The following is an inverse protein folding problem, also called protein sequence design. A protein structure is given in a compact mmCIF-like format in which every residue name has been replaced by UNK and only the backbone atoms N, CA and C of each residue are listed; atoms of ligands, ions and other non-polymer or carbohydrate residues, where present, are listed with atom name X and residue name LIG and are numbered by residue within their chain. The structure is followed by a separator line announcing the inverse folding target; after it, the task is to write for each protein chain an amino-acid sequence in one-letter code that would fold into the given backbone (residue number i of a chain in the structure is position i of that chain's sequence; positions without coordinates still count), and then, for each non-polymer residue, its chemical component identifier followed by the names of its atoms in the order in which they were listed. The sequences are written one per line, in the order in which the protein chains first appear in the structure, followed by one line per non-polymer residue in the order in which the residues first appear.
data_IF_478978474368
#
_entry.id   IF_478978474368
#
_cell.length_a   1.000
_cell.length_b   1.000
_cell.length_c   1.000
_cell.angle_alpha   90.00
_cell.angle_beta   90.00
_cell.angle_gamma   90.00
#
_symmetry.space_group_name_H-M   'P 1'
#
loop_
_entity.id
_entity.type
_entity.pdbx_description
1 polymer ?
#
# COMPACT_ATOMS: atom_id res chain seq x y z
N UNK A 1 -6.70 -22.66 -12.68
CA UNK A 1 -7.29 -21.08 -11.76
C UNK A 1 -6.92 -19.88 -12.34
N UNK A 2 -5.98 -20.14 -13.31
CA UNK A 2 -6.10 -18.80 -14.23
C UNK A 2 -7.27 -18.46 -15.26
N UNK A 3 -7.82 -19.52 -16.20
CA UNK A 3 -8.65 -19.53 -16.76
C UNK A 3 -10.14 -18.95 -16.69
N UNK A 4 -10.13 -18.46 -15.03
CA UNK A 4 -11.32 -17.97 -14.67
C UNK A 4 -11.28 -17.04 -14.32
N UNK A 5 -10.12 -16.10 -14.13
CA UNK A 5 -9.55 -14.98 -13.56
C UNK A 5 -9.87 -13.85 -14.68
N UNK A 6 -10.47 -13.03 -14.02
CA UNK A 6 -10.97 -11.53 -15.31
C UNK A 6 -10.07 -10.36 -14.56
N UNK A 7 -9.70 -9.68 -15.66
CA UNK A 7 -9.07 -8.19 -15.29
C UNK A 7 -9.74 -7.02 -15.46
N UNK A 8 -9.85 -5.87 -14.14
CA UNK A 8 -10.63 -5.00 -14.54
C UNK A 8 -9.26 -4.23 -14.45
N UNK A 9 -9.26 -3.00 -15.87
CA UNK A 9 -8.26 -2.06 -15.64
C UNK A 9 -8.74 -0.87 -15.24
N UNK A 10 -7.91 -0.01 -14.64
CA UNK A 10 -7.80 1.20 -13.71
C UNK A 10 -8.42 2.02 -14.94
N UNK A 11 -9.55 3.05 -14.67
CA UNK A 11 -9.48 4.30 -15.65
C UNK A 11 -8.44 5.32 -15.42
N UNK A 12 -7.63 4.75 -14.33
CA UNK A 12 -6.48 6.50 -14.33
C UNK A 12 -5.20 5.68 -15.08
N UNK A 13 -5.00 4.61 -15.72
CA UNK A 13 -4.10 3.93 -15.39
C UNK A 13 -4.08 2.50 -16.92
N UNK A 14 -4.00 2.37 -17.96
CA UNK A 14 -4.68 1.15 -18.40
C UNK A 14 -3.18 0.06 -18.49
N UNK A 15 -2.12 -0.01 -17.35
CA UNK A 15 -0.89 -0.27 -17.32
C UNK A 15 -1.53 -0.91 -15.54
N UNK A 16 -2.46 -0.59 -14.65
CA UNK A 16 -2.96 -1.41 -13.71
C UNK A 16 -4.14 -1.89 -13.71
N UNK A 17 -4.23 -3.10 -13.46
CA UNK A 17 -5.57 -3.99 -13.41
C UNK A 17 -6.06 -4.66 -12.13
N UNK A 18 -6.65 -4.75 -11.37
CA UNK A 18 -7.42 -5.72 -10.69
C UNK A 18 -7.56 -6.96 -10.87
N UNK A 19 -7.31 -8.57 -10.37
CA UNK A 19 -7.03 -9.43 -11.03
C UNK A 19 -8.44 -10.51 -10.07
N UNK A 20 -9.34 -10.54 -10.68
CA UNK A 20 -10.20 -11.20 -9.84
C UNK A 20 -11.26 -12.38 -10.45
N UNK A 21 -11.60 -13.16 -9.20
CA UNK A 21 -12.04 -14.28 -9.47
C UNK A 21 -13.97 -14.29 -8.94
N UNK A 22 -14.90 -14.93 -10.04
CA UNK A 22 -15.66 -15.30 -9.60
C UNK A 22 -15.94 -16.53 -9.03
N UNK A 23 -16.56 -16.75 -7.67
CA UNK A 23 -16.71 -17.78 -6.92
C UNK A 23 -17.47 -18.25 -5.69
N UNK A 24 -17.21 -18.61 -5.36
CA UNK A 24 -17.59 -19.08 -3.39
C UNK A 24 -16.24 -18.97 -2.64
N UNK A 25 -15.65 -18.30 -1.62
CA UNK A 25 -14.55 -18.12 -0.83
C UNK A 25 -14.80 -18.20 0.55
N UNK A 26 -14.49 -18.78 1.27
CA UNK A 26 -14.30 -18.55 3.04
C UNK A 26 -12.77 -17.63 3.58
N UNK A 27 -13.33 -16.70 4.35
CA UNK A 27 -12.56 -15.69 4.77
C UNK A 27 -12.19 -16.36 6.25
N UNK A 28 -11.60 -16.21 6.69
CA UNK A 28 -11.48 -16.07 8.34
C UNK A 28 -12.72 -15.71 9.92
N UNK A 29 -13.48 -14.72 8.38
CA UNK A 29 -14.50 -13.71 9.18
C UNK A 29 -16.17 -13.98 8.13
N UNK A 30 -15.44 -13.85 6.93
CA UNK A 30 -16.96 -14.19 5.71
C UNK A 30 -16.96 -15.02 4.86
N UNK A 31 -17.80 -15.32 3.96
CA UNK A 31 -17.53 -15.69 2.99
C UNK A 31 -17.93 -14.55 1.67
N UNK A 32 -17.39 -14.66 0.44
CA UNK A 32 -17.30 -13.84 -0.44
C UNK A 32 -17.01 -14.15 -1.76
N UNK A 33 -17.83 -13.55 -2.39
CA UNK A 33 -18.37 -13.96 -3.77
C UNK A 33 -17.44 -13.84 -5.40
N UNK A 34 -16.23 -13.08 -4.43
CA UNK A 34 -15.21 -12.99 -5.35
C UNK A 34 -13.67 -12.61 -5.02
N UNK A 35 -12.93 -13.55 -5.54
CA UNK A 35 -11.30 -13.42 -5.31
C UNK A 35 -10.71 -12.43 -5.68
N UNK A 36 -10.15 -11.74 -5.00
CA UNK A 36 -9.08 -10.45 -5.49
C UNK A 36 -7.70 -10.75 -5.66
N UNK A 37 -7.03 -10.73 -6.18
CA UNK A 37 -5.88 -10.61 -6.52
C UNK A 37 -4.79 -10.43 -6.93
N UNK A 38 -3.94 -9.56 -5.72
CA UNK A 38 -3.25 -8.30 -5.90
C UNK A 38 -1.59 -8.49 -5.99
N UNK A 39 -1.08 -9.38 -6.01
CA UNK A 39 0.16 -10.27 -5.99
C UNK A 39 0.86 -9.24 -7.16
N UNK A 40 -0.08 -9.00 -8.22
CA UNK A 40 0.99 -8.53 -9.44
C UNK A 40 1.08 -7.04 -9.04
N UNK A 41 0.14 -6.21 -8.39
CA UNK A 41 0.57 -5.09 -8.05
C UNK A 41 1.54 -4.70 -6.84
N UNK A 42 1.96 -6.27 -6.21
CA UNK A 42 2.67 -6.13 -5.05
C UNK A 42 3.73 -6.11 -5.13
N UNK A 43 3.96 -6.95 -6.53
CA UNK A 43 5.32 -7.80 -7.02
C UNK A 43 5.65 -7.15 -7.93
N UNK A 44 5.17 -7.23 -9.01
CA UNK A 44 5.59 -6.08 -10.16
C UNK A 44 5.80 -4.79 -10.47
N UNK A 45 7.25 -4.55 -10.56
CA UNK A 45 7.91 -3.23 -10.64
C UNK A 45 6.57 -1.94 -11.19
N UNK A 46 6.64 -2.34 -12.78
CA UNK A 46 6.05 -1.28 -13.51
C UNK A 46 4.20 -1.38 -12.66
N UNK A 47 3.62 -2.40 -12.50
CA UNK A 47 2.20 -2.29 -11.51
C UNK A 47 2.69 -1.39 -10.47
N UNK A 48 3.02 -1.63 -9.47
CA UNK A 48 3.32 -1.46 -8.52
C UNK A 48 4.05 0.52 -8.49
N UNK A 49 4.91 0.53 -9.54
CA UNK A 49 4.84 2.27 -9.87
C UNK A 49 3.81 2.70 -10.36
N UNK A 50 2.62 2.29 -10.90
CA UNK A 50 1.76 2.64 -11.47
C UNK A 50 0.10 2.39 -10.42
N UNK A 51 0.24 1.86 -9.54
CA UNK A 51 -0.47 1.85 -8.57
C UNK A 51 0.30 3.16 -6.93
N UNK A 52 1.71 3.15 -7.07
CA UNK A 52 1.94 4.24 -6.08
C UNK A 52 1.21 5.58 -6.60
N UNK A 53 1.78 5.63 -8.04
CA UNK A 53 0.79 6.92 -8.58
C UNK A 53 -0.47 7.60 -8.66
N UNK A 54 -1.35 6.44 -8.74
CA UNK A 54 -2.64 6.64 -8.20
C UNK A 54 -2.45 7.05 -7.41
N UNK A 55 -2.38 6.21 -6.12
CA UNK A 55 -2.53 6.34 -4.77
C UNK A 55 -2.04 7.98 -4.64
N UNK A 56 -0.65 8.52 -4.90
CA UNK A 56 -0.18 10.15 -5.19
C UNK A 56 -1.27 10.57 -5.47
N UNK A 57 -2.05 10.60 -6.45
CA UNK A 57 -2.83 11.45 -7.29
C UNK A 57 -4.09 11.75 -6.19
N UNK A 58 -4.55 10.66 -5.45
CA UNK A 58 -5.61 10.57 -4.31
C UNK A 58 -5.51 11.02 -2.65
N UNK A 59 -4.22 11.57 -2.63
CA UNK A 59 -3.72 11.73 -1.51
C UNK A 59 -3.58 13.61 -0.88
N UNK A 60 -4.18 14.23 -0.20
CA UNK A 60 -4.58 15.23 -0.01
C UNK A 60 -2.99 16.35 -0.43
N UNK A 61 -3.00 16.87 -1.10
CA UNK A 61 -1.27 17.98 -0.99
C UNK A 61 -1.17 18.96 0.24
N UNK A 62 -2.45 18.82 0.97
CA UNK A 62 -2.12 19.97 2.27
C UNK A 62 -1.63 19.09 3.39
N UNK A 63 -1.79 17.26 3.08
CA UNK A 63 -1.06 16.61 4.25
C UNK A 63 0.41 16.60 3.99
N UNK A 64 1.18 16.65 5.10
CA UNK A 64 2.29 15.86 5.24
C UNK A 64 2.53 14.14 5.72
N UNK A 65 3.83 14.18 5.02
CA UNK A 65 3.84 12.44 4.90
C UNK A 65 5.15 12.01 5.56
N UNK A 66 5.24 11.78 6.91
CA UNK A 66 6.53 11.19 7.41
C UNK A 66 7.05 9.78 6.88
N UNK A 67 6.11 9.34 7.37
CA UNK A 67 6.36 7.46 7.46
C UNK A 67 5.15 7.05 6.32
N UNK A 68 5.64 5.85 5.76
CA UNK A 68 4.32 4.89 5.01
C UNK A 68 4.89 3.34 5.97
N UNK A 69 3.81 3.29 6.56
CA UNK A 69 3.83 1.37 7.45
C UNK A 69 3.03 0.55 6.41
N UNK A 70 3.86 -0.18 5.55
CA UNK A 70 3.44 -1.32 4.99
C UNK A 70 2.85 -2.23 5.42
N UNK A 71 1.66 -2.87 5.29
CA UNK A 71 1.42 -4.02 5.82
C UNK A 71 1.15 -5.05 4.44
N UNK A 72 0.74 -6.37 4.80
CA UNK A 72 0.36 -6.98 3.50
C UNK A 72 0.94 -7.56 2.33
N UNK A 73 2.29 -7.18 2.09
CA UNK A 73 3.48 -7.10 1.18
C UNK A 73 3.15 -6.04 0.48
N UNK A 74 3.14 -4.88 0.84
CA UNK A 74 3.10 -3.25 0.02
C UNK A 74 4.03 -2.87 0.15
N UNK A 75 5.19 -3.35 0.32
CA UNK A 75 6.58 -2.48 0.29
C UNK A 75 6.97 -1.93 -0.30
N UNK A 76 6.75 -2.48 -1.96
CA UNK A 76 7.34 -2.24 -3.16
C UNK A 76 6.47 -1.18 -3.36
N UNK A 77 5.21 -0.89 -3.57
CA UNK A 77 4.07 -0.05 -3.72
C UNK A 77 4.82 1.40 -2.42
N UNK A 78 4.83 1.26 -1.60
CA UNK A 78 5.00 2.18 -0.55
C UNK A 78 6.47 3.15 -0.94
N UNK A 79 7.56 1.76 -1.39
CA UNK A 79 8.77 2.70 -1.77
C UNK A 79 8.30 3.75 -3.04
N UNK A 80 7.63 3.23 -3.93
CA UNK A 80 7.48 4.24 -5.09
C UNK A 80 6.71 5.51 -4.60
N UNK A 81 6.19 5.07 -3.58
CA UNK A 81 5.14 5.95 -3.52
C UNK A 81 5.99 7.49 -2.33
N UNK A 82 6.59 6.75 -1.92
CA UNK A 82 7.86 7.51 -1.07
C UNK A 82 8.31 8.34 -2.10
N UNK A 83 8.53 8.17 -3.19
CA UNK A 83 9.51 8.07 -4.32
C UNK A 83 9.15 9.69 -5.08
N UNK A 84 7.62 9.50 -4.94
CA UNK A 84 7.17 10.54 -5.39
C UNK A 84 6.40 11.56 -4.63
N UNK A 85 6.45 11.52 -3.68
CA UNK A 85 6.24 12.42 -2.16
C UNK A 85 7.19 13.00 -2.20
N UNK A 86 8.38 12.99 -2.08
CA UNK A 86 9.71 13.29 -2.34
C UNK A 86 10.31 14.18 -3.01
N UNK A 87 10.13 13.41 -4.31
CA UNK A 87 10.32 14.18 -5.51
C UNK A 87 9.82 15.91 -5.67
N UNK A 88 8.63 15.63 -5.64
CA UNK A 88 7.53 16.65 -5.45
C UNK A 88 7.41 17.71 -4.23
N UNK A 89 8.11 17.47 -3.22
CA UNK A 89 8.50 18.09 -2.23
C UNK A 89 7.07 18.48 -1.55
N UNK A 90 5.87 18.62 -2.25
CA UNK A 90 4.53 19.70 -1.15
C UNK A 90 4.36 18.52 0.29
N UNK A 91 4.76 16.71 -0.02
CA UNK A 91 3.92 15.91 1.14
C UNK A 91 4.78 15.41 1.77
N UNK A 92 6.34 15.79 1.48
CA UNK A 92 7.24 15.28 1.80
C UNK A 92 7.35 16.28 3.83
N UNK A 93 8.43 15.68 4.42
CA UNK A 93 8.30 16.44 5.84
C UNK A 93 9.27 17.56 5.88
N UNK A 94 8.77 18.39 7.01
CA UNK A 94 8.93 19.92 7.17
C UNK A 94 10.06 20.46 6.65
N UNK A 95 11.21 19.73 6.39
CA UNK A 95 12.25 19.90 6.13
C UNK A 95 13.10 19.24 4.84
N UNK A 96 13.41 20.10 3.91
CA UNK A 96 13.47 19.58 2.57
C UNK A 96 14.95 18.44 2.77
N UNK A 97 15.56 18.37 3.45
CA UNK A 97 16.80 17.28 3.97
C UNK A 97 16.17 15.65 4.57
N UNK A 98 14.77 16.32 4.85
CA UNK A 98 14.28 14.36 5.20
C UNK A 98 14.14 13.89 4.39
N UNK A 99 14.11 12.27 5.16
CA UNK A 99 13.49 11.60 4.02
C UNK A 99 12.03 10.92 4.56
N UNK A 100 11.58 10.59 4.11
CA UNK A 100 9.99 9.92 4.43
C UNK A 100 10.41 8.81 4.31
N UNK A 101 9.95 7.70 5.39
CA UNK A 101 10.45 6.35 5.87
C UNK A 101 9.41 5.51 5.35
N UNK A 102 9.56 4.63 5.22
CA UNK A 102 8.99 3.55 4.89
C UNK A 102 9.62 2.11 5.73
N UNK A 103 8.35 1.84 6.60
CA UNK A 103 8.60 0.68 7.24
C UNK A 103 7.16 -0.41 7.62
N UNK A 104 7.93 -1.69 8.04
CA UNK A 104 6.93 -2.55 7.95
C UNK A 104 6.25 -3.13 9.30
N UNK A 105 5.42 -3.61 10.08
CA UNK A 105 5.31 -4.00 11.39
C UNK A 105 5.84 -5.63 11.48
N UNK A 106 6.04 -6.45 12.28
CA UNK A 106 5.81 -7.03 12.50
C UNK A 106 4.63 -7.89 13.36
N UNK A 107 3.98 -8.58 12.77
CA UNK A 107 3.03 -9.32 13.53
C UNK A 107 3.16 -10.59 14.02
N UNK A 108 2.78 -10.42 15.27
CA UNK A 108 2.72 -11.54 16.43
C UNK A 108 1.59 -12.42 16.29
N UNK A 109 1.96 -14.00 17.50
CA UNK A 109 0.86 -14.84 16.78
C UNK A 109 -0.53 -14.16 17.30
N UNK A 110 -0.06 -13.46 18.24
CA UNK A 110 -1.79 -12.67 18.91
C UNK A 110 -2.59 -11.42 17.87
N UNK A 111 -1.77 -11.92 16.24
CA UNK A 111 -2.07 -10.68 15.41
C UNK A 111 -1.64 -9.37 16.14
N UNK A 112 -1.00 -8.84 16.86
CA UNK A 112 -1.10 -7.43 17.07
C UNK A 112 0.48 -7.01 16.28
N UNK A 113 0.08 -5.58 16.22
CA UNK A 113 1.05 -4.85 14.93
C UNK A 113 2.17 -4.45 16.14
N UNK A 114 3.17 -5.04 15.71
CA UNK A 114 4.79 -4.55 16.94
C UNK A 114 5.43 -4.04 16.03
N UNK A 115 6.42 -2.50 16.31
CA UNK A 115 7.16 -1.95 15.28
C UNK A 115 8.65 -2.17 16.91
N UNK A 116 9.87 -2.42 15.85
CA UNK A 116 11.09 -2.53 16.61
C UNK A 116 11.70 -0.86 17.44
N UNK A 117 11.65 -1.24 18.24
CA UNK A 117 12.57 0.07 19.10
C UNK A 117 13.06 0.92 18.19
N UNK A 118 14.05 0.62 17.11
CA UNK A 118 14.85 1.70 16.27
C UNK A 118 13.82 2.55 15.29
N UNK A 119 12.87 1.60 15.32
CA UNK A 119 11.48 2.40 13.97
C UNK A 119 10.43 3.55 14.85
N UNK A 120 10.57 3.15 16.23
CA UNK A 120 9.58 4.11 16.95
C UNK A 120 10.22 5.92 16.65
N UNK A 121 11.29 6.30 16.12
CA UNK A 121 11.03 7.63 16.03
C UNK A 121 10.33 8.11 14.77
N UNK A 122 10.39 7.11 13.74
CA UNK A 122 10.01 7.14 12.67
C UNK A 122 8.38 7.37 12.61
N UNK A 123 7.63 6.92 13.87
CA UNK A 123 6.61 6.49 13.64
C UNK A 123 5.65 7.72 15.11
N UNK A 124 6.63 8.01 16.07
CA UNK A 124 5.62 8.62 17.29
C UNK A 124 5.65 10.24 17.05
N UNK A 125 4.23 10.33 17.32
CA UNK A 125 4.49 11.89 17.03
C UNK A 125 4.39 12.48 14.72
N UNK A 126 4.73 11.37 14.12
CA UNK A 126 4.65 11.49 13.28
C UNK A 126 3.34 11.60 12.38
N UNK A 127 3.32 12.24 10.97
CA UNK A 127 2.04 11.67 10.15
C UNK A 127 2.98 10.64 9.34
N UNK A 128 1.81 9.58 9.93
CA UNK A 128 2.11 8.41 8.72
C UNK A 128 0.60 8.07 8.06
N UNK A 129 0.87 7.53 6.93
CA UNK A 129 0.08 6.65 6.15
C UNK A 129 0.48 5.21 6.26
N UNK A 130 -0.43 4.57 7.01
CA UNK A 130 -0.97 2.87 6.44
C UNK A 130 -1.16 2.85 4.86
N UNK A 131 -0.28 1.93 4.68
CA UNK A 131 -0.58 1.31 3.47
C UNK A 131 -1.19 -0.27 3.32
N UNK A 132 -2.05 -0.74 2.94
CA UNK A 132 -3.09 -1.94 3.36
C UNK A 132 -3.14 -2.30 1.66
N UNK A 133 -2.81 -3.47 1.51
CA UNK A 133 -3.69 -4.02 0.21
C UNK A 133 -4.71 -4.40 -0.08
N UNK A 134 -5.92 -4.51 1.20
CA UNK A 134 -7.13 -5.47 1.32
C UNK A 134 -7.63 -5.33 2.23
N UNK A 135 -8.78 -4.29 2.36
CA UNK A 135 -9.08 -4.36 4.38
C UNK A 135 -11.03 -4.97 3.94
N UNK A 136 -11.17 -5.66 5.21
CA UNK A 136 -12.36 -6.01 5.22
C UNK A 136 -12.77 -5.41 6.77
N UNK A 137 -14.04 -5.92 6.48
CA UNK A 137 -15.17 -5.38 7.83
C UNK A 137 -15.44 -7.34 8.86
#
# INVERSE_FOLDING_TARGET
MEDRMMKFYSKESNMLALHAMHGHFATSHSHINYYVDVTSIKTRVAEAKQAAHVLYSRIPKTKYVDTIVCMDGTEVVGTFLTEEIQRDGIMGTTNQHETVYVISPEINSNNQMLFRDNNKAAINGKHVVLLLATTTT
#
